data_IF_158408925157
#
_entry.id   IF_158408925157
#
_cell.length_a   1.000
_cell.length_b   1.000
_cell.length_c   1.000
_cell.angle_alpha   90.00
_cell.angle_beta   90.00
_cell.angle_gamma   90.00
#
_symmetry.space_group_name_H-M   'P 1'
#
loop_
_entity.id
_entity.type
_entity.pdbx_description
1 polymer ?
#
# COMPACT_ATOMS: atom_id res chain seq x y z
N UNK A 1 16.32 4.09 -25.84
CA UNK A 1 15.03 3.95 -24.50
C UNK A 1 16.41 5.00 -23.64
N UNK A 2 15.88 6.32 -23.30
CA UNK A 2 16.53 7.18 -22.51
C UNK A 2 17.12 6.26 -21.11
N UNK A 3 17.80 6.72 -20.33
CA UNK A 3 18.06 6.19 -19.08
C UNK A 3 16.80 6.88 -18.03
N UNK A 4 16.68 7.86 -18.02
CA UNK A 4 15.82 8.28 -17.29
C UNK A 4 14.27 7.62 -17.72
N UNK A 5 14.03 7.52 -18.61
CA UNK A 5 12.91 6.80 -19.08
C UNK A 5 12.76 5.66 -18.91
N UNK A 6 14.00 4.70 -19.19
CA UNK A 6 14.22 3.22 -18.54
C UNK A 6 13.90 3.05 -17.15
N UNK A 7 14.24 3.90 -15.93
CA UNK A 7 14.54 3.84 -14.86
C UNK A 7 12.98 4.46 -14.30
N UNK A 8 12.31 5.21 -14.62
CA UNK A 8 10.68 5.51 -14.85
C UNK A 8 9.75 4.41 -14.95
N UNK A 9 9.64 3.45 -16.15
CA UNK A 9 8.66 2.35 -16.76
C UNK A 9 9.18 1.63 -15.54
N UNK A 10 10.68 0.96 -14.83
CA UNK A 10 10.51 0.10 -14.08
C UNK A 10 10.33 0.31 -13.05
N UNK A 11 10.13 1.69 -12.17
CA UNK A 11 9.83 2.31 -11.24
C UNK A 11 8.06 1.45 -11.30
N UNK A 12 7.62 2.96 -12.56
CA UNK A 12 6.22 1.81 -12.10
C UNK A 12 5.59 0.78 -12.38
N UNK A 13 6.16 -0.04 -12.62
CA UNK A 13 5.98 -1.68 -13.49
C UNK A 13 6.50 -2.29 -11.87
N UNK A 14 7.71 -2.12 -10.67
CA UNK A 14 7.82 -2.38 -9.35
C UNK A 14 6.69 -2.14 -8.56
N UNK A 15 6.40 -0.58 -8.55
CA UNK A 15 4.76 -0.18 -7.72
C UNK A 15 3.90 -0.98 -8.54
N UNK A 16 3.75 -1.37 -9.84
CA UNK A 16 2.59 -1.86 -9.93
C UNK A 16 2.33 -3.35 -9.90
N UNK A 17 3.27 -4.23 -9.71
CA UNK A 17 3.28 -5.67 -9.05
C UNK A 17 3.77 -5.13 -7.38
N UNK A 18 3.62 -4.92 -6.57
CA UNK A 18 3.46 -4.95 -5.34
C UNK A 18 1.81 -4.34 -4.75
N UNK A 19 1.53 -3.80 -5.99
CA UNK A 19 0.05 -3.65 -5.88
C UNK A 19 -1.08 -4.60 -6.30
N UNK A 20 -0.39 -5.96 -7.17
CA UNK A 20 -1.02 -7.12 -7.55
C UNK A 20 -0.52 -8.02 -6.39
N UNK A 21 0.87 -7.75 -5.77
CA UNK A 21 1.24 -9.24 -4.94
C UNK A 21 0.80 -8.87 -3.76
N UNK A 22 0.42 -7.57 -2.88
CA UNK A 22 0.29 -7.21 -1.61
C UNK A 22 -1.50 -7.74 -1.42
N UNK A 23 -2.06 -7.15 -2.19
CA UNK A 23 -3.69 -7.14 -1.59
C UNK A 23 -4.09 -9.24 -2.19
N UNK A 24 -3.42 -9.83 -3.25
CA UNK A 24 -3.53 -10.77 -3.90
C UNK A 24 -3.24 -11.59 -2.34
N UNK A 25 -2.00 -11.40 -1.75
CA UNK A 25 -1.84 -12.40 -0.27
C UNK A 25 -2.90 -11.83 0.42
N UNK A 26 -2.95 -10.68 0.92
CA UNK A 26 -4.10 -10.15 2.12
C UNK A 26 -5.24 -10.88 1.77
N UNK A 27 -6.00 -10.75 0.27
CA UNK A 27 -6.98 -11.66 0.28
C UNK A 27 -7.12 -12.90 0.40
N UNK A 28 -6.11 -13.65 0.24
CA UNK A 28 -5.67 -15.10 0.46
C UNK A 28 -5.60 -15.64 2.10
N UNK A 29 -4.89 -14.90 2.91
CA UNK A 29 -4.23 -14.72 4.13
C UNK A 29 -5.29 -14.35 5.26
N UNK A 30 -5.59 -12.93 4.51
CA UNK A 30 -5.97 -12.39 5.96
C UNK A 30 -7.45 -12.71 6.43
N UNK A 31 -7.85 -13.51 6.21
CA UNK A 31 -8.39 -14.76 7.12
C UNK A 31 -7.84 -15.42 8.46
N UNK A 32 -6.81 -16.00 7.77
CA UNK A 32 -5.85 -16.16 9.09
C UNK A 32 -5.36 -15.29 9.73
N UNK A 33 -5.20 -14.41 9.45
CA UNK A 33 -4.20 -12.59 10.16
C UNK A 33 -5.37 -12.64 10.95
N UNK A 34 -6.99 -12.53 10.79
CA UNK A 34 -8.22 -11.84 11.35
C UNK A 34 -8.24 -12.51 12.48
N UNK A 35 -8.16 -14.14 12.41
CA UNK A 35 -8.61 -14.73 13.54
C UNK A 35 -7.41 -14.91 14.30
N UNK A 36 -6.32 -15.02 13.71
CA UNK A 36 -5.26 -14.19 15.20
C UNK A 36 -5.15 -13.51 15.88
N UNK A 37 -5.36 -12.55 15.42
CA UNK A 37 -6.00 -11.10 15.76
C UNK A 37 -7.07 -11.08 17.07
N UNK A 38 -8.28 -11.80 16.38
CA UNK A 38 -9.26 -12.01 17.57
C UNK A 38 -8.78 -12.88 18.51
N UNK A 39 -8.28 -13.97 18.36
CA UNK A 39 -6.92 -14.86 19.18
C UNK A 39 -7.00 -14.70 20.49
N UNK A 40 -6.04 -13.52 19.80
CA UNK A 40 -4.76 -12.25 21.03
C UNK A 40 -6.26 -11.56 21.88
N UNK A 41 -6.80 -11.28 21.17
CA UNK A 41 -8.06 -10.44 21.95
C UNK A 41 -8.65 -11.23 23.09
N UNK A 42 -9.09 -12.17 22.74
CA UNK A 42 -10.05 -13.44 23.64
C UNK A 42 -8.54 -13.28 24.82
N UNK A 43 -7.62 -13.66 24.15
CA UNK A 43 -6.47 -14.06 25.80
C UNK A 43 -6.42 -12.87 26.28
N UNK A 44 -6.41 -11.34 25.98
CA UNK A 44 -6.63 -10.53 26.78
C UNK A 44 -7.34 -10.10 27.52
N UNK A 45 -8.67 -10.82 27.66
CA UNK A 45 -9.79 -11.01 28.71
C UNK A 45 -10.76 -9.77 27.66
N UNK A 46 -10.74 -10.00 26.28
CA UNK A 46 -11.91 -9.35 25.43
C UNK A 46 -12.69 -9.83 24.71
N UNK A 47 -14.09 -9.38 23.94
CA UNK A 47 -14.91 -9.71 23.07
C UNK A 47 -13.91 -9.67 21.93
N UNK A 48 -14.30 -10.70 20.89
CA UNK A 48 -13.38 -10.90 19.34
C UNK A 48 -13.79 -9.90 18.87
N UNK A 49 -14.81 -9.32 19.01
CA UNK A 49 -16.17 -8.63 18.12
C UNK A 49 -15.67 -6.97 18.33
N UNK A 50 -14.65 -6.72 19.40
CA UNK A 50 -14.09 -5.49 19.66
C UNK A 50 -13.16 -4.79 18.63
N UNK A 51 -12.59 -5.88 17.73
CA UNK A 51 -11.78 -5.17 16.37
C UNK A 51 -12.82 -4.52 15.58
N UNK A 52 -14.04 -5.44 15.26
CA UNK A 52 -15.06 -5.04 13.88
C UNK A 52 -15.81 -3.77 14.40
N UNK A 53 -15.89 -3.89 15.83
CA UNK A 53 -16.86 -2.44 16.56
C UNK A 53 -16.07 -1.43 16.08
N UNK A 54 -14.94 -1.18 16.12
CA UNK A 54 -13.88 -0.19 16.17
C UNK A 54 -13.16 -0.07 14.69
N UNK A 55 -13.86 -0.88 13.62
CA UNK A 55 -13.07 -0.52 12.43
C UNK A 55 -12.19 -1.54 12.17
N UNK A 56 -11.33 -2.13 12.89
CA UNK A 56 -10.32 -2.89 12.63
C UNK A 56 -10.53 -4.33 11.54
N UNK A 57 -10.29 -4.29 10.65
CA UNK A 57 -10.04 -5.64 9.93
C UNK A 57 -8.51 -6.01 9.48
N UNK A 58 -8.40 -7.37 9.12
CA UNK A 58 -7.25 -7.85 8.53
C UNK A 58 -7.89 -8.62 7.48
N UNK A 59 -8.83 -8.75 6.68
CA UNK A 59 -9.55 -9.12 6.24
C UNK A 59 -9.78 -8.19 5.12
N UNK A 60 -9.42 -7.90 3.73
CA UNK A 60 -9.65 -7.26 2.94
C UNK A 60 -11.00 -7.57 2.09
N UNK A 61 -11.42 -5.88 2.03
CA UNK A 61 -13.01 -5.89 1.10
C UNK A 61 -12.57 -6.39 -0.41
N UNK A 62 -13.74 -6.72 -1.18
CA UNK A 62 -14.01 -6.60 -2.62
C UNK A 62 -13.51 -5.50 -3.06
N UNK A 63 -14.10 -4.44 -2.64
CA UNK A 63 -13.96 -2.58 -3.25
C UNK A 63 -12.33 -2.62 -3.16
N UNK A 64 -11.55 -2.43 -1.96
CA UNK A 64 -10.07 -2.46 -1.67
C UNK A 64 -9.20 -3.31 -2.49
N UNK A 65 -9.39 -4.62 -2.44
CA UNK A 65 -8.98 -5.21 -3.19
C UNK A 65 -8.95 -4.45 -5.06
N UNK A 66 -10.29 -4.19 -5.41
CA UNK A 66 -10.56 -3.74 -6.72
C UNK A 66 -9.87 -2.28 -7.19
N UNK A 67 -9.77 -1.62 -6.21
CA UNK A 67 -8.82 -0.32 -5.89
C UNK A 67 -7.33 -0.76 -6.56
N UNK A 68 -6.93 -1.69 -5.43
CA UNK A 68 -5.74 -1.82 -5.52
C UNK A 68 -5.28 -2.57 -7.09
N UNK A 69 -6.29 -3.58 -7.92
CA UNK A 69 -5.99 -3.94 -9.21
C UNK A 69 -6.28 -2.81 -10.28
N UNK A 70 -7.17 -1.53 -9.45
CA UNK A 70 -7.11 -0.53 -10.62
C UNK A 70 -6.02 0.35 -10.73
N UNK A 71 -4.90 0.53 -9.72
CA UNK A 71 -3.87 1.33 -9.36
C UNK A 71 -2.96 0.97 -10.19
N UNK A 72 -2.86 -0.83 -9.81
CA UNK A 72 -1.86 -1.96 -10.95
C UNK A 72 -2.37 -1.36 -12.12
N UNK A 73 -3.27 -1.80 -12.75
CA UNK A 73 -3.92 -2.16 -14.30
C UNK A 73 -3.70 -0.01 -14.53
N UNK A 74 -3.67 1.02 -14.06
CA UNK A 74 -3.17 2.10 -14.26
C UNK A 74 -1.73 2.42 -14.20
N UNK A 75 -0.61 2.11 -13.54
CA UNK A 75 0.25 2.56 -13.78
C UNK A 75 1.09 1.25 -14.98
N UNK A 76 0.88 -0.11 -14.62
CA UNK A 76 1.17 -1.05 -15.55
C UNK A 76 1.01 0.10 -17.58
N UNK A 77 -0.30 0.66 -17.80
CA UNK A 77 -0.84 1.43 -18.87
C UNK A 77 -0.22 2.70 -19.01
N UNK A 78 0.78 3.00 -17.72
CA UNK A 78 1.57 4.68 -17.99
C UNK A 78 2.92 4.09 -18.22
N UNK A 79 3.21 2.80 -17.72
CA UNK A 79 4.25 2.29 -17.88
C UNK A 79 4.59 1.53 -19.45
N UNK A 80 3.62 1.27 -19.98
CA UNK A 80 3.53 0.67 -21.20
C UNK A 80 3.62 2.06 -22.33
N UNK A 81 2.70 3.02 -21.98
CA UNK A 81 2.70 4.07 -23.08
C UNK A 81 3.90 4.94 -22.51
N UNK A 82 4.60 5.03 -21.75
CA UNK A 82 6.03 5.43 -21.63
C UNK A 82 6.68 4.85 -22.50
N UNK A 83 6.85 3.74 -22.64
CA UNK A 83 7.92 2.61 -23.30
C UNK A 83 7.74 2.56 -24.53
N UNK A 84 6.41 2.90 -24.97
CA UNK A 84 5.91 2.73 -26.43
C UNK A 84 6.50 4.57 -27.28
N UNK A 85 6.99 5.38 -25.96
CA UNK A 85 7.12 6.64 -26.63
C UNK A 85 6.32 7.65 -26.98
N UNK A 86 4.91 7.08 -26.29
CA UNK A 86 3.80 7.99 -26.49
C UNK A 86 4.08 9.33 -25.89
N UNK A 87 3.53 10.67 -26.39
CA UNK A 87 3.62 11.71 -25.32
C UNK A 87 2.48 12.18 -25.05
N UNK A 88 1.14 11.32 -24.91
CA UNK A 88 -0.02 11.10 -24.05
C UNK A 88 0.55 10.56 -23.29
N UNK A 89 1.56 9.45 -22.64
CA UNK A 89 1.74 8.72 -21.18
C UNK A 89 2.71 9.33 -20.11
N UNK A 90 3.30 10.42 -21.08
CA UNK A 90 4.19 11.42 -20.26
C UNK A 90 3.32 12.44 -19.74
N UNK A 91 2.50 12.90 -20.13
CA UNK A 91 1.47 13.60 -19.84
C UNK A 91 0.31 13.39 -18.86
N UNK A 92 0.13 12.10 -18.97
CA UNK A 92 -0.89 11.49 -17.83
C UNK A 92 0.24 11.24 -16.66
N UNK A 93 1.48 10.43 -16.89
CA UNK A 93 2.23 10.73 -15.64
C UNK A 93 2.70 11.64 -14.88
N UNK A 94 2.78 12.47 -15.24
CA UNK A 94 2.65 14.06 -14.58
C UNK A 94 1.45 14.39 -13.89
N UNK A 95 0.27 13.55 -13.84
CA UNK A 95 -1.28 14.17 -13.46
C UNK A 95 -1.36 13.16 -12.62
N UNK A 96 -0.86 11.22 -12.82
CA UNK A 96 -1.45 10.52 -11.96
C UNK A 96 -0.21 10.00 -11.29
N UNK A 97 1.07 10.28 -11.47
CA UNK A 97 2.06 10.46 -10.59
C UNK A 97 2.23 11.17 -8.75
N UNK A 98 1.41 12.39 -8.88
CA UNK A 98 1.38 13.33 -8.06
C UNK A 98 0.30 12.76 -6.98
N UNK A 99 -0.96 12.21 -7.43
CA UNK A 99 -2.24 11.30 -7.16
C UNK A 99 -1.79 10.24 -6.50
N UNK A 100 -0.70 9.20 -7.18
CA UNK A 100 -0.31 8.17 -6.64
C UNK A 100 0.64 8.71 -5.13
N UNK A 101 1.39 9.07 -4.95
CA UNK A 101 2.35 9.62 -4.50
C UNK A 101 1.93 10.51 -3.28
N UNK A 102 0.40 11.44 -3.40
CA UNK A 102 -0.10 11.89 -2.14
C UNK A 102 -0.81 10.08 -1.52
N UNK A 103 -2.22 9.87 -2.36
CA UNK A 103 -3.25 8.90 -1.99
C UNK A 103 -2.31 7.35 -1.29
N UNK A 104 -1.38 6.82 -2.60
CA UNK A 104 -1.18 5.44 -2.35
C UNK A 104 -0.04 5.70 -0.98
N UNK A 105 0.75 6.60 -0.99
CA UNK A 105 1.76 7.43 -0.07
C UNK A 105 0.81 7.46 1.13
N UNK A 106 -0.37 7.83 1.70
CA UNK A 106 -0.91 7.88 2.95
C UNK A 106 -1.52 6.69 3.16
N UNK A 107 -2.03 5.76 2.07
CA UNK A 107 -2.57 4.36 2.22
C UNK A 107 -1.12 3.51 2.91
N UNK A 108 0.03 4.02 2.33
CA UNK A 108 0.92 2.37 2.46
C UNK A 108 1.91 3.28 3.82
N UNK A 109 1.81 4.69 4.01
CA UNK A 109 2.00 4.76 5.43
C UNK A 109 1.06 4.21 6.71
N UNK A 110 0.14 4.49 6.28
CA UNK A 110 -0.98 3.59 7.39
C UNK A 110 -0.79 2.14 7.62
N UNK A 111 -0.25 1.26 6.46
CA UNK A 111 0.12 0.16 6.82
C UNK A 111 1.17 0.05 7.39
N UNK A 112 2.26 0.92 6.96
CA UNK A 112 3.50 0.56 7.74
C UNK A 112 3.58 1.31 8.78
N UNK A 113 3.09 2.13 9.65
CA UNK A 113 2.44 2.57 10.69
C UNK A 113 1.43 1.84 11.55
N UNK A 114 0.50 1.16 11.05
CA UNK A 114 -0.43 0.34 11.84
C UNK A 114 -0.65 0.37 12.95
N UNK A 115 0.73 0.03 13.86
CA UNK A 115 0.70 -0.06 15.27
C UNK A 115 0.61 1.12 16.00
N UNK A 116 1.25 2.51 15.51
CA UNK A 116 1.33 3.68 15.60
C UNK A 116 -0.03 4.32 15.26
N UNK A 117 -0.69 3.84 14.81
CA UNK A 117 -2.23 4.99 14.17
C UNK A 117 -2.79 3.89 14.86
N UNK A 118 -3.01 2.52 15.35
CA UNK A 118 -3.93 1.93 16.48
C UNK A 118 -3.94 2.14 17.63
N UNK A 119 -2.70 2.26 18.01
CA UNK A 119 -2.37 2.92 19.69
C UNK A 119 -2.85 4.23 19.52
N UNK A 120 -2.51 5.04 18.50
CA UNK A 120 -3.14 6.56 18.87
C UNK A 120 -4.53 6.80 18.69
N UNK A 121 -5.30 6.13 17.61
CA UNK A 121 -7.07 5.36 17.50
C UNK A 121 -6.84 5.52 18.77
N UNK A 122 -6.93 4.22 19.87
CA UNK A 122 -7.78 3.58 20.90
C UNK A 122 -7.49 4.47 22.00
N UNK A 123 -5.94 5.02 22.18
CA UNK A 123 -5.97 6.25 23.34
C UNK A 123 -6.84 7.46 23.23
N UNK A 124 -7.15 7.67 21.99
CA UNK A 124 -8.30 9.08 21.28
C UNK A 124 -9.17 8.53 21.80
N UNK A 125 -10.01 7.24 21.71
CA UNK A 125 -11.07 6.24 22.29
C UNK A 125 -12.15 6.52 23.38
N UNK A 126 -13.02 7.46 22.72
CA UNK A 126 -14.38 7.23 24.11
C UNK A 126 -13.94 6.19 25.14
N UNK A 127 -14.10 5.25 24.20
CA UNK A 127 -14.14 3.87 24.51
C UNK A 127 -12.94 3.32 26.03
N UNK A 128 -13.27 3.08 27.47
CA UNK A 128 -12.62 2.65 28.31
C UNK A 128 -11.67 1.00 28.21
N UNK A 129 -12.51 0.95 27.14
CA UNK A 129 -11.98 -0.50 27.19
C UNK A 129 -10.91 -1.56 26.05
N UNK A 130 -10.84 -0.48 24.84
CA UNK A 130 -10.23 -0.06 24.00
C UNK A 130 -8.70 0.63 24.47
N UNK A 131 -8.91 1.65 25.23
CA UNK A 131 -7.98 2.18 25.81
C UNK A 131 -6.42 0.98 26.94
N UNK A 132 -6.77 -0.31 27.29
CA UNK A 132 -6.03 -1.42 27.63
C UNK A 132 -5.90 -2.16 26.70
N UNK A 133 -6.63 -1.86 25.30
CA UNK A 133 -5.73 -3.33 24.52
C UNK A 133 -4.01 -3.06 24.19
N UNK A 134 -3.10 -4.37 24.70
CA UNK A 134 -1.69 -4.06 23.72
C UNK A 134 -2.61 -4.21 22.62
N UNK A 135 -2.09 -3.56 21.67
CA UNK A 135 -2.64 -3.16 20.27
C UNK A 135 -1.08 -3.78 19.52
N UNK A 136 0.00 -3.60 20.07
CA UNK A 136 1.27 -4.40 19.69
C UNK A 136 1.36 -5.81 19.58
N UNK A 137 0.99 -6.53 20.45
CA UNK A 137 0.37 -7.90 20.73
C UNK A 137 -0.38 -8.54 19.60
N UNK A 138 -1.80 -7.50 19.38
CA UNK A 138 -2.68 -7.47 18.51
C UNK A 138 -2.60 -7.94 17.10
N UNK A 139 -1.56 -6.77 16.68
CA UNK A 139 -0.93 -6.48 15.34
C UNK A 139 0.43 -7.32 15.13
N UNK A 140 1.20 -7.85 16.15
CA UNK A 140 1.74 -8.85 16.25
C UNK A 140 1.07 -10.56 15.95
N UNK A 141 -0.12 -10.76 16.60
CA UNK A 141 -0.53 -12.19 16.69
C UNK A 141 -0.84 -11.98 15.04
N UNK A 142 -2.07 -10.83 14.32
CA UNK A 142 -1.94 -10.90 12.86
C UNK A 142 -1.01 -11.22 11.95
N UNK A 143 0.14 -10.63 12.62
CA UNK A 143 0.99 -10.97 11.49
C UNK A 143 1.41 -12.29 11.45
N UNK A 144 1.60 -13.01 12.49
CA UNK A 144 2.08 -14.73 12.04
C UNK A 144 0.73 -15.38 11.36
N UNK A 145 -0.46 -14.65 11.08
CA UNK A 145 -1.32 -15.19 10.02
C UNK A 145 -1.06 -14.75 8.41
N UNK A 146 -0.03 -13.71 8.39
CA UNK A 146 0.18 -13.19 7.15
C UNK A 146 1.80 -14.64 6.76
N UNK A 147 1.98 -14.09 5.23
CA UNK A 147 3.62 -14.81 4.79
C UNK A 147 4.29 -13.98 5.31
N UNK A 148 6.08 -14.32 6.04
CA UNK A 148 6.88 -13.82 6.40
C UNK A 148 7.74 -12.62 5.65
N UNK A 149 7.31 -13.07 4.10
CA UNK A 149 8.05 -11.69 3.05
C UNK A 149 6.79 -10.70 2.66
N UNK A 150 5.85 -11.01 2.96
CA UNK A 150 4.60 -9.66 3.11
C UNK A 150 4.94 -8.42 3.96
N UNK A 151 5.18 -8.48 5.21
CA UNK A 151 5.66 -7.10 5.94
C UNK A 151 6.89 -6.53 5.57
N UNK A 152 8.10 -7.46 5.14
CA UNK A 152 9.31 -6.44 4.37
C UNK A 152 8.86 -5.70 3.07
N UNK A 153 8.09 -6.54 2.46
CA UNK A 153 7.25 -6.11 1.05
C UNK A 153 6.46 -5.18 1.17
N UNK A 154 5.63 -4.55 2.05
CA UNK A 154 4.72 -3.25 2.41
C UNK A 154 5.73 -2.44 2.55
N UNK A 155 7.02 -2.66 3.52
CA UNK A 155 7.61 -1.80 3.80
C UNK A 155 8.70 -1.07 3.10
N UNK A 156 8.97 -2.23 1.53
CA UNK A 156 9.46 -1.42 0.25
C UNK A 156 8.78 -0.81 -0.28
N UNK A 157 7.27 -1.30 -0.48
CA UNK A 157 6.36 -0.37 -1.53
C UNK A 157 6.05 0.94 -0.93
N UNK A 158 6.38 1.18 0.35
CA UNK A 158 6.05 2.74 0.66
C UNK A 158 7.12 3.74 0.21
N UNK A 159 8.14 3.33 0.44
CA UNK A 159 10.03 4.19 -0.74
C UNK A 159 9.08 4.33 -1.95
N UNK A 160 8.92 2.88 -2.48
CA UNK A 160 8.37 3.03 -4.08
C UNK A 160 7.36 3.87 -4.14
N UNK A 161 6.46 3.92 -3.21
CA UNK A 161 5.15 5.00 -3.57
C UNK A 161 5.27 6.03 -3.78
N UNK A 162 6.64 6.81 -2.77
CA UNK A 162 6.80 8.06 -2.25
C UNK A 162 7.97 8.60 -3.23
N UNK A 163 8.82 7.65 -2.77
CA UNK A 163 10.39 8.24 -3.52
C UNK A 163 10.21 7.42 -4.65
N UNK A 164 9.72 6.49 -5.25
CA UNK A 164 9.60 6.28 -6.51
C UNK A 164 9.03 7.30 -7.35
N UNK A 165 7.26 6.86 -6.98
CA UNK A 165 6.76 8.29 -7.67
C UNK A 165 7.21 9.86 -7.99
N UNK A 166 7.84 10.35 -7.05
CA UNK A 166 8.77 11.28 -7.08
C UNK A 166 9.97 11.37 -8.24
N UNK A 167 10.59 10.14 -8.08
CA UNK A 167 11.54 10.41 -9.85
C UNK A 167 10.83 10.03 -10.80
N UNK A 168 9.69 9.46 -10.76
CA UNK A 168 9.45 9.22 -11.94
C UNK A 168 9.05 10.46 -12.46
N UNK A 169 8.21 11.66 -12.05
CA UNK A 169 8.02 12.88 -12.21
C UNK A 169 9.29 13.73 -12.06
N UNK A 170 10.37 13.82 -11.78
CA UNK A 170 11.46 14.17 -12.21
C UNK A 170 12.23 13.86 -13.42
N UNK A 171 12.35 12.78 -13.51
CA UNK A 171 13.09 11.54 -14.55
C UNK A 171 12.22 12.21 -15.87
N UNK A 172 11.05 11.97 -15.61
CA UNK A 172 10.03 12.50 -17.29
C UNK A 172 10.64 13.88 -17.62
N UNK A 173 10.31 14.86 -16.80
CA UNK A 173 10.88 16.07 -16.77
C UNK A 173 11.91 16.43 -17.23
N UNK A 174 12.94 15.37 -17.26
CA UNK A 174 14.39 15.74 -17.85
C UNK A 174 14.27 16.66 -19.32
N UNK A 175 15.50 17.21 -20.16
CA UNK A 175 15.54 17.09 -21.74
C UNK A 175 15.64 15.83 -22.00
N UNK A 176 16.51 14.96 -21.86
CA UNK A 176 16.47 13.47 -22.28
C UNK A 176 14.93 12.87 -22.79
N UNK A 177 14.53 12.73 -21.49
CA UNK A 177 12.95 12.15 -21.85
C UNK A 177 12.05 12.88 -22.83
N UNK A 178 12.13 14.38 -22.81
CA UNK A 178 11.45 15.45 -23.81
C UNK A 178 12.32 15.22 -25.28
N UNK A 179 13.16 14.65 -25.56
CA UNK A 179 13.56 14.04 -26.83
C UNK A 179 12.98 13.27 -27.42
N UNK A 180 13.24 11.85 -26.35
CA UNK A 180 12.14 10.92 -26.35
C UNK A 180 10.89 10.43 -26.86
N UNK A 181 9.93 11.55 -26.66
CA UNK A 181 8.83 11.55 -26.85
C UNK A 181 8.40 12.40 -27.71
N UNK A 182 9.70 13.35 -28.27
CA UNK A 182 9.01 14.16 -29.65
C UNK A 182 8.81 13.31 -30.82
#
# INVERSE_FOLDING_TARGET
MPLPVAVAVTLQLLLAATFLIVPIAAWITGGSAQRAAEAEIVRQGRPPAILAQHGIRFKEQAWEFALALGIAGCLTALALLNLAANGTGRILSWIIEPVVLLGVGFVTAGQVFATRYTEAAFRKSGDHTVRNIDVRAVIAAANTGFPSWLRPLVLARFPLATLGSLLVIILLATPAAGAYFR
#
